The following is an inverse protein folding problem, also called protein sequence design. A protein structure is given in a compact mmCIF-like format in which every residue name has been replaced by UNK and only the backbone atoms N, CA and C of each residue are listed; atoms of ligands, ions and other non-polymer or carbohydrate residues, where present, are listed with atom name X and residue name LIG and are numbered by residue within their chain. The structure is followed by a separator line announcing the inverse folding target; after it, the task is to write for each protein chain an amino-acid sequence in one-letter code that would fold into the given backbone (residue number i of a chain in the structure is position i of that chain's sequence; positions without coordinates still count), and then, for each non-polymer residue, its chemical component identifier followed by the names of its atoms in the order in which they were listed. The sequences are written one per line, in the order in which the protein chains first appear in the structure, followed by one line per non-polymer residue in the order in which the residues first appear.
data_IF_740391452374
#
_entry.id   IF_740391452374
#
_cell.length_a   1.000
_cell.length_b   1.000
_cell.length_c   1.000
_cell.angle_alpha   90.00
_cell.angle_beta   90.00
_cell.angle_gamma   90.00
#
_symmetry.space_group_name_H-M   'P 1'
#
loop_
_entity.id
_entity.type
_entity.pdbx_description
1 polymer ?
#
# COMPACT_ATOMS: atom_id res chain seq x y z
N UNK A 1 -0.30 -20.55 -16.22
CA UNK A 1 0.03 -19.13 -16.17
C UNK A 1 0.83 -17.85 -14.76
N UNK A 2 0.79 -18.96 -14.27
CA UNK A 2 1.68 -19.18 -12.70
C UNK A 2 3.33 -19.08 -12.58
N UNK A 3 3.55 -19.68 -13.84
CA UNK A 3 4.91 -19.75 -14.09
C UNK A 3 6.59 -19.12 -15.02
N UNK A 4 6.07 -17.87 -15.21
CA UNK A 4 6.93 -16.64 -15.45
C UNK A 4 7.32 -15.65 -15.24
N UNK A 5 6.77 -15.77 -13.94
CA UNK A 5 7.67 -14.32 -12.69
C UNK A 5 7.81 -15.20 -11.49
N UNK A 6 9.34 -15.40 -11.28
CA UNK A 6 9.89 -15.49 -9.80
C UNK A 6 9.20 -14.59 -8.92
N UNK A 7 8.77 -15.22 -7.88
CA UNK A 7 7.88 -13.85 -6.73
C UNK A 7 6.69 -13.72 -6.90
N UNK A 8 5.80 -14.52 -7.74
CA UNK A 8 4.38 -14.43 -7.75
C UNK A 8 3.61 -13.02 -7.54
N UNK A 9 2.57 -12.91 -7.16
CA UNK A 9 1.91 -11.53 -7.69
C UNK A 9 2.05 -10.39 -6.66
N UNK A 10 2.87 -10.55 -5.35
CA UNK A 10 3.18 -9.97 -4.74
C UNK A 10 4.87 -8.72 -5.17
N UNK A 11 5.81 -9.52 -6.30
CA UNK A 11 6.92 -9.11 -6.68
C UNK A 11 6.19 -8.19 -7.53
N UNK A 12 5.13 -8.46 -8.97
CA UNK A 12 4.40 -7.33 -9.00
C UNK A 12 4.03 -6.56 -8.92
N UNK A 13 2.97 -6.61 -7.90
CA UNK A 13 2.51 -5.18 -7.01
C UNK A 13 3.90 -4.41 -6.39
N UNK A 14 4.82 -5.21 -6.11
CA UNK A 14 6.09 -4.26 -5.38
C UNK A 14 6.81 -3.39 -6.21
N UNK A 15 7.17 -3.67 -7.88
CA UNK A 15 7.30 -3.23 -8.86
C UNK A 15 6.44 -1.81 -9.09
N UNK A 16 5.25 -2.27 -8.94
CA UNK A 16 3.54 -1.55 -9.60
C UNK A 16 3.85 -0.25 -8.65
N UNK A 17 4.69 -0.40 -7.34
CA UNK A 17 4.06 0.72 -6.11
C UNK A 17 5.39 1.90 -6.60
N UNK A 18 6.96 1.09 -6.85
CA UNK A 18 7.91 1.80 -7.20
C UNK A 18 7.39 2.77 -8.10
N UNK A 19 7.27 2.23 -9.25
CA UNK A 19 7.28 3.04 -10.50
C UNK A 19 5.83 3.83 -10.03
N UNK A 20 4.88 3.52 -9.46
CA UNK A 20 3.79 4.51 -8.74
C UNK A 20 4.01 5.70 -7.65
N UNK A 21 5.33 5.33 -6.83
CA UNK A 21 5.56 6.35 -5.94
C UNK A 21 6.23 7.73 -6.45
N UNK A 22 6.68 8.24 -8.04
CA UNK A 22 6.98 9.23 -8.14
C UNK A 22 5.51 9.94 -7.92
N UNK A 23 4.89 9.55 -9.50
CA UNK A 23 4.22 10.20 -9.54
C UNK A 23 2.85 10.55 -8.44
N UNK A 24 2.63 9.80 -7.68
CA UNK A 24 1.96 10.33 -6.19
C UNK A 24 2.95 11.78 -5.23
N UNK A 25 4.18 11.29 -5.58
CA UNK A 25 4.81 12.68 -4.76
C UNK A 25 4.51 13.62 -5.48
N UNK A 26 4.81 13.68 -6.90
CA UNK A 26 4.85 14.75 -8.24
C UNK A 26 3.37 15.21 -8.63
N UNK A 27 2.64 14.74 -8.00
CA UNK A 27 0.60 15.70 -7.97
C UNK A 27 0.80 16.48 -6.99
N UNK A 28 1.55 16.38 -5.79
CA UNK A 28 1.25 16.82 -4.79
C UNK A 28 1.60 18.32 -4.77
N UNK A 29 2.94 18.72 -6.13
CA UNK A 29 4.15 19.80 -6.44
C UNK A 29 3.05 20.71 -7.77
N UNK A 30 1.82 19.79 -8.26
CA UNK A 30 1.36 20.54 -9.60
C UNK A 30 0.52 21.34 -9.49
N UNK A 31 0.00 22.39 -9.69
CA UNK A 31 -1.31 23.16 -9.79
C UNK A 31 -2.50 22.39 -10.29
N UNK A 32 -3.40 22.50 -9.52
CA UNK A 32 -4.73 21.90 -9.65
C UNK A 32 -5.49 21.96 -10.85
N UNK A 33 -4.85 23.42 -11.78
CA UNK A 33 -5.23 23.71 -12.79
C UNK A 33 -4.93 23.37 -13.91
N UNK A 34 -3.91 22.38 -13.83
CA UNK A 34 -3.24 21.57 -14.95
C UNK A 34 -3.62 20.13 -14.73
N UNK A 35 -4.23 19.40 -16.21
CA UNK A 35 -5.04 18.27 -16.29
C UNK A 35 -4.08 16.65 -15.84
N UNK A 36 -2.37 17.63 -15.96
CA UNK A 36 -1.43 16.45 -15.03
C UNK A 36 -1.57 15.89 -13.83
N UNK A 37 -2.45 17.43 -12.98
CA UNK A 37 -2.67 16.90 -11.42
C UNK A 37 -3.82 15.73 -11.13
N UNK A 38 -4.64 16.11 -12.39
CA UNK A 38 -5.64 14.90 -11.94
C UNK A 38 -5.63 13.73 -12.80
N UNK A 39 -4.91 13.20 -13.75
CA UNK A 39 -3.90 11.89 -14.07
C UNK A 39 -3.24 11.59 -12.94
N UNK A 40 -2.55 12.14 -12.57
CA UNK A 40 -1.44 11.80 -11.51
C UNK A 40 -1.86 10.84 -10.45
N UNK A 41 -3.20 12.21 -9.51
CA UNK A 41 -4.23 11.78 -8.75
C UNK A 41 -4.84 10.43 -8.94
N UNK A 42 -5.56 10.12 -10.00
CA UNK A 42 -6.45 8.84 -10.81
C UNK A 42 -5.47 7.70 -10.53
N UNK A 43 -3.94 7.74 -11.35
CA UNK A 43 -2.85 6.84 -10.89
C UNK A 43 -2.73 6.59 -9.65
N UNK A 44 -2.67 7.95 -8.61
CA UNK A 44 -2.82 7.11 -7.60
C UNK A 44 -3.83 6.21 -6.81
N UNK A 45 -4.97 6.73 -7.37
CA UNK A 45 -6.47 6.15 -6.60
C UNK A 45 -6.11 4.34 -7.04
N UNK A 46 -5.87 4.16 -8.40
CA UNK A 46 -5.85 3.07 -9.46
C UNK A 46 -4.96 2.30 -8.43
N UNK A 47 -3.70 2.83 -8.37
CA UNK A 47 -2.54 1.94 -7.44
C UNK A 47 -3.11 1.83 -5.84
N UNK A 48 -4.02 2.33 -5.09
CA UNK A 48 -4.36 1.94 -3.57
C UNK A 48 -5.43 0.82 -4.29
N UNK A 49 -6.48 0.88 -4.94
CA UNK A 49 -7.43 -0.36 -5.57
C UNK A 49 -6.55 -1.03 -5.85
N UNK A 50 -5.55 -1.39 -6.99
CA UNK A 50 -4.66 -2.39 -7.22
C UNK A 50 -4.14 -3.44 -6.37
N UNK A 51 -3.67 -2.90 -5.12
CA UNK A 51 -2.76 -3.46 -3.91
C UNK A 51 -4.05 -4.41 -2.82
N UNK A 52 -5.20 -4.14 -3.28
CA UNK A 52 -6.54 -4.68 -2.66
C UNK A 52 -6.16 -6.35 -2.96
N UNK A 53 -6.31 -6.42 -4.26
CA UNK A 53 -6.21 -7.89 -5.14
C UNK A 53 -5.50 -8.61 -4.69
N UNK A 54 -4.28 -8.30 -5.14
CA UNK A 54 -2.97 -9.39 -4.89
C UNK A 54 -2.76 -9.93 -3.68
N UNK A 55 -3.51 -9.16 -2.48
CA UNK A 55 -3.11 -9.09 -1.11
C UNK A 55 -3.79 -10.27 -0.59
N UNK A 56 -5.71 -9.75 -1.16
CA UNK A 56 -6.67 -11.08 -0.63
C UNK A 56 -6.76 -12.07 -1.44
N UNK A 57 -6.42 -12.20 -2.43
CA UNK A 57 -6.67 -13.39 -3.27
C UNK A 57 -4.68 -14.37 -2.51
N UNK A 58 -3.63 -13.94 -2.20
CA UNK A 58 -2.72 -14.68 -1.22
C UNK A 58 -3.01 -14.91 -0.05
N UNK A 59 -4.26 -14.09 0.67
CA UNK A 59 -4.61 -14.28 2.30
C UNK A 59 -5.60 -15.85 1.47
N UNK A 60 -6.52 -15.68 0.27
CA UNK A 60 -7.75 -16.97 0.34
C UNK A 60 -6.04 -18.06 -0.19
N UNK A 61 -5.82 -17.81 -0.82
CA UNK A 61 -4.28 -18.65 -1.20
C UNK A 61 -4.23 -19.78 -0.14
N UNK A 62 -3.46 -19.17 1.13
CA UNK A 62 -2.97 -19.60 2.01
C UNK A 62 -4.08 -19.95 3.37
N UNK A 63 -4.90 -19.73 3.48
CA UNK A 63 -6.19 -20.15 4.11
C UNK A 63 -6.64 -21.27 4.00
N UNK A 64 -7.29 -22.44 4.52
CA UNK A 64 -8.17 -23.78 4.59
C UNK A 64 -9.54 -23.04 4.17
N UNK A 65 -10.17 -23.82 3.13
CA UNK A 65 -11.45 -23.77 2.54
C UNK A 65 -12.28 -22.74 3.82
N UNK A 66 -12.95 -23.63 4.81
CA UNK A 66 -13.52 -23.28 5.95
C UNK A 66 -12.66 -22.32 6.53
N UNK A 67 -12.04 -21.84 6.33
CA UNK A 67 -11.61 -20.51 7.07
C UNK A 67 -11.18 -19.37 6.43
N UNK A 68 -11.57 -19.22 5.10
CA UNK A 68 -11.13 -17.92 4.52
C UNK A 68 -11.90 -16.88 4.63
N UNK A 69 -13.21 -16.76 4.86
CA UNK A 69 -14.25 -15.97 5.51
C UNK A 69 -13.72 -15.16 6.95
N UNK A 70 -13.02 -15.96 7.56
CA UNK A 70 -12.07 -15.43 9.15
C UNK A 70 -11.17 -14.43 8.42
N UNK A 71 -10.46 -15.56 8.05
CA UNK A 71 -9.02 -14.61 7.47
C UNK A 71 -9.24 -13.52 6.52
N UNK A 72 -10.19 -13.26 5.54
CA UNK A 72 -10.61 -11.79 4.95
C UNK A 72 -10.81 -10.70 5.80
N UNK A 73 -12.04 -11.00 6.82
CA UNK A 73 -12.22 -10.56 7.71
C UNK A 73 -11.33 -9.78 8.53
N UNK A 74 -10.67 -10.58 9.37
CA UNK A 74 -8.82 -9.98 9.87
C UNK A 74 -8.56 -9.27 9.20
N UNK A 75 -8.29 -9.99 7.95
CA UNK A 75 -7.28 -9.09 6.71
C UNK A 75 -7.80 -7.49 6.54
N UNK A 76 -9.71 -7.28 6.26
CA UNK A 76 -10.38 -5.85 6.58
C UNK A 76 -10.25 -5.41 7.54
N UNK A 77 -10.15 -6.00 8.28
CA UNK A 77 -10.28 -5.13 10.13
C UNK A 77 -8.87 -4.82 10.98
N UNK A 78 -7.69 -5.24 10.20
CA UNK A 78 -6.46 -5.08 10.15
C UNK A 78 -6.16 -3.61 9.72
N UNK A 79 -6.54 -4.25 8.42
CA UNK A 79 -6.25 -3.16 6.97
C UNK A 79 -6.92 -1.54 7.52
N UNK A 80 -8.36 -2.01 7.74
CA UNK A 80 -9.13 -0.37 8.28
C UNK A 80 -8.91 0.10 8.95
N UNK A 81 -8.23 -0.37 10.21
CA UNK A 81 -8.24 0.01 11.75
C UNK A 81 -6.54 0.40 11.64
N UNK A 82 -5.76 -0.15 11.33
CA UNK A 82 -3.95 0.33 10.97
C UNK A 82 -3.47 0.99 10.03
N UNK A 83 -4.22 0.58 8.94
CA UNK A 83 -3.71 1.16 7.75
C UNK A 83 -4.94 2.51 7.66
N UNK A 84 -6.24 2.49 7.85
CA UNK A 84 -7.06 3.88 6.94
C UNK A 84 -7.47 4.50 8.62
N UNK A 85 -7.60 4.06 9.88
CA UNK A 85 -7.66 4.83 10.98
C UNK A 85 -6.55 5.16 11.24
N UNK A 86 -5.75 4.74 12.06
CA UNK A 86 -4.73 5.18 12.70
C UNK A 86 -3.53 6.31 11.20
N UNK A 87 -3.74 5.87 10.31
CA UNK A 87 -3.12 6.77 9.26
C UNK A 87 -3.75 8.30 8.93
N UNK A 88 -5.03 8.10 9.30
CA UNK A 88 -5.53 9.25 9.40
C UNK A 88 -5.52 10.12 9.97
N UNK A 89 -5.20 9.69 11.62
CA UNK A 89 -5.10 10.26 12.97
C UNK A 89 -3.66 10.39 12.65
N UNK A 90 -2.31 9.68 12.47
CA UNK A 90 -1.14 10.77 12.13
C UNK A 90 -1.22 11.36 11.26
N UNK A 91 -1.84 11.20 10.28
CA UNK A 91 -1.71 12.49 9.35
C UNK A 91 -2.05 13.46 9.53
N UNK A 92 -3.00 13.75 10.91
CA UNK A 92 -3.60 14.53 11.20
C UNK A 92 -2.91 15.35 12.23
N UNK A 93 -2.13 14.31 12.87
CA UNK A 93 -1.59 15.02 14.13
C UNK A 93 -0.13 15.67 13.66
N UNK A 94 0.56 15.10 12.59
CA UNK A 94 1.50 15.59 11.67
C UNK A 94 1.31 17.32 10.94
N UNK A 95 -0.14 17.08 10.71
CA UNK A 95 -0.47 18.31 10.15
C UNK A 95 -1.13 19.30 10.94
N UNK A 96 -1.14 19.32 12.24
CA UNK A 96 -1.16 20.11 13.02
C UNK A 96 -0.23 20.13 14.32
N UNK A 97 0.95 19.50 14.19
CA UNK A 97 2.46 19.71 14.30
C UNK A 97 3.03 20.87 13.55
N UNK A 98 2.69 20.70 12.18
CA UNK A 98 4.07 21.10 11.41
C UNK A 98 3.15 22.78 11.32
N UNK A 99 1.51 22.89 11.58
CA UNK A 99 0.93 23.75 11.68
C UNK A 99 1.81 24.99 12.70
N UNK A 100 1.68 24.04 14.24
CA UNK A 100 2.24 24.74 15.20
C UNK A 100 3.81 25.65 14.98
N UNK A 101 4.43 24.95 13.97
CA UNK A 101 5.39 25.49 13.89
C UNK A 101 5.53 26.03 12.10
N UNK A 102 4.42 26.76 12.19
CA UNK A 102 4.38 27.31 10.94
C UNK A 102 5.56 26.93 9.46
N UNK A 103 5.20 25.92 9.07
CA UNK A 103 5.69 24.73 8.08
C UNK A 103 4.37 25.61 7.33
N UNK A 104 4.91 25.95 5.64
CA UNK A 104 3.89 26.03 4.53
C UNK A 104 3.72 25.17 3.76
N UNK A 105 2.54 24.92 3.80
CA UNK A 105 1.93 23.70 3.38
C UNK A 105 1.82 22.41 4.17
N UNK A 106 1.15 22.40 5.87
CA UNK A 106 1.53 21.85 6.37
C UNK A 106 0.78 19.98 5.99
N UNK A 107 0.00 20.17 5.19
CA UNK A 107 -1.04 18.80 4.79
C UNK A 107 0.28 18.31 3.92
N UNK A 108 0.75 18.77 2.88
CA UNK A 108 1.32 18.08 2.15
C UNK A 108 2.50 17.44 2.45
N UNK A 109 3.50 18.39 3.47
CA UNK A 109 4.71 18.02 4.38
C UNK A 109 4.16 16.27 5.17
N UNK A 110 3.26 16.62 5.63
CA UNK A 110 2.70 15.26 6.34
C UNK A 110 2.10 14.17 5.88
N UNK A 111 1.53 14.40 4.62
CA UNK A 111 1.10 13.34 3.52
C UNK A 111 2.65 12.65 2.95
N UNK A 112 3.75 13.81 3.01
CA UNK A 112 4.89 13.06 2.18
C UNK A 112 5.81 12.67 3.17
N UNK A 113 5.73 12.72 4.55
CA UNK A 113 6.02 12.07 6.01
C UNK A 113 5.53 10.47 5.85
N UNK A 114 4.34 10.25 5.68
CA UNK A 114 3.52 9.16 6.04
C UNK A 114 3.82 8.49 4.73
N UNK A 115 3.72 8.75 3.26
CA UNK A 115 4.33 8.35 2.32
C UNK A 115 5.98 7.39 2.47
N UNK A 116 6.63 8.25 3.19
CA UNK A 116 8.08 7.80 3.44
C UNK A 116 8.40 6.60 4.13
N UNK A 117 6.82 6.91 5.56
CA UNK A 117 6.58 5.44 6.15
C UNK A 117 6.12 4.20 5.14
N UNK A 118 5.52 4.75 4.05
CA UNK A 118 5.29 3.42 3.44
C UNK A 118 6.31 2.45 2.56
N UNK A 119 7.51 2.97 2.01
CA UNK A 119 8.64 2.48 1.90
C UNK A 119 8.89 1.38 3.22
N UNK A 120 8.21 1.18 4.46
CA UNK A 120 8.18 0.00 5.04
C UNK A 120 7.40 -1.08 4.77
N UNK A 121 6.11 -0.28 4.45
CA UNK A 121 5.31 -1.43 3.57
C UNK A 121 5.95 -2.65 2.51
N UNK A 122 6.52 -1.72 1.84
CA UNK A 122 7.97 -2.17 0.64
C UNK A 122 8.67 -3.39 1.15
N UNK A 123 9.17 -2.73 2.00
CA UNK A 123 9.92 -4.09 2.50
C UNK A 123 9.56 -5.48 3.25
N UNK A 124 8.05 -4.93 3.99
CA UNK A 124 7.22 -6.16 4.94
C UNK A 124 6.88 -6.62 3.49
N UNK A 125 6.38 -6.36 2.60
CA UNK A 125 6.11 -7.44 1.15
C UNK A 125 6.72 -8.08 0.53
N UNK A 126 8.18 -7.54 0.03
CA UNK A 126 9.29 -8.41 0.07
C UNK A 126 9.50 -9.27 0.69
N UNK A 127 9.87 -9.25 2.31
CA UNK A 127 10.04 -10.05 3.23
C UNK A 127 9.44 -11.23 3.36
N UNK A 128 7.82 -10.54 3.47
CA UNK A 128 6.18 -11.67 3.00
C UNK A 128 6.70 -12.79 1.68
N UNK A 129 7.20 -12.18 0.79
CA UNK A 129 7.44 -13.20 -0.65
C UNK A 129 8.45 -14.17 -0.56
N UNK A 130 9.34 -13.92 0.23
CA UNK A 130 10.39 -14.60 0.69
C UNK A 130 9.93 -16.11 1.56
N UNK A 131 9.00 -15.60 2.77
CA UNK A 131 8.42 -16.11 3.19
C UNK A 131 7.37 -17.46 2.75
N UNK A 132 6.56 -16.65 1.79
CA UNK A 132 5.53 -17.33 0.90
C UNK A 132 5.92 -18.10 0.17
N UNK A 133 7.08 -18.39 -0.29
CA UNK A 133 7.70 -19.19 -1.52
C UNK A 133 8.54 -20.68 -0.74
N UNK A 134 8.79 -19.95 0.59
CA UNK A 134 9.31 -20.96 1.40
C UNK A 134 8.19 -21.74 1.86
N UNK A 135 7.01 -21.18 2.35
CA UNK A 135 5.77 -22.03 3.02
C UNK A 135 5.24 -22.98 2.12
N UNK A 136 4.90 -22.56 0.64
CA UNK A 136 4.25 -23.21 -0.17
C UNK A 136 5.03 -24.43 -0.52
N UNK A 137 5.86 -24.60 -0.33
CA UNK A 137 7.53 -26.17 -0.67
C UNK A 137 6.61 -27.25 1.01
N UNK A 138 5.89 -26.58 1.79
CA UNK A 138 5.58 -27.22 2.95
C UNK A 138 4.00 -27.84 2.92
N UNK A 139 3.19 -26.76 2.31
CA UNK A 139 1.69 -27.60 2.38
C UNK A 139 1.13 -28.00 1.24
N UNK A 140 2.23 -28.86 0.16
CA UNK A 140 2.00 -29.08 -1.57
C UNK A 140 2.46 -30.77 -0.60
N UNK A 141 2.79 -31.03 0.28
CA UNK A 141 2.86 -32.55 0.84
C UNK A 141 1.60 -33.44 1.31
#
# INVERSE_FOLDING_TARGET
YQARFAGGRLRFLAWFLIVLTPLLLGYRFVSPESPFFYVAMSAGLVSFMAFYAPVFSTVQDLSPPDMRGVSTAVLLFMSNILGIGLGAVTVGALSAGYTAIDIAQPLTWSLITVDLLSIFTVVSFWIGSVYYERDKHLIIK
#
